data_IF_886610123096
#
_entry.id   IF_886610123096
#
_cell.length_a   1.000
_cell.length_b   1.000
_cell.length_c   1.000
_cell.angle_alpha   90.00
_cell.angle_beta   90.00
_cell.angle_gamma   90.00
#
_symmetry.space_group_name_H-M   'P 1'
#
loop_
_entity.id
_entity.type
_entity.pdbx_description
1 polymer ?
#
# COMPACT_ATOMS: atom_id res chain seq x y z
N UNK A 1 7.43 25.96 10.94
CA UNK A 1 8.12 25.16 9.97
C UNK A 1 6.59 25.19 9.09
N UNK A 2 7.38 25.56 8.14
CA UNK A 2 6.33 25.17 6.38
C UNK A 2 6.79 24.27 5.42
N UNK A 3 6.50 23.18 5.98
CA UNK A 3 6.78 22.30 5.09
C UNK A 3 5.90 22.28 3.84
N UNK A 4 6.60 22.68 2.41
CA UNK A 4 6.20 22.87 1.09
C UNK A 4 5.88 21.76 0.60
N UNK A 5 4.45 21.55 0.53
CA UNK A 5 3.61 20.67 -0.15
C UNK A 5 3.40 20.80 -1.34
N UNK A 6 4.55 20.14 -2.50
CA UNK A 6 4.93 20.97 -3.64
C UNK A 6 3.77 20.98 -5.04
N UNK A 7 3.01 19.54 -4.26
CA UNK A 7 2.43 18.45 -5.40
C UNK A 7 1.31 18.18 -5.05
N UNK A 8 0.21 18.18 -5.62
CA UNK A 8 -1.08 17.67 -5.56
C UNK A 8 -1.59 16.39 -6.27
N UNK A 9 -0.41 15.28 -6.00
CA UNK A 9 -0.16 13.88 -7.21
C UNK A 9 -1.73 13.55 -6.70
N UNK A 10 -2.66 13.20 -7.55
CA UNK A 10 -3.44 11.95 -7.55
C UNK A 10 -2.93 10.38 -7.22
N UNK A 11 -3.28 10.20 -6.18
CA UNK A 11 -2.90 8.89 -5.90
C UNK A 11 -3.30 7.69 -6.82
N UNK A 12 -2.29 7.52 -7.51
CA UNK A 12 -2.25 6.46 -8.62
C UNK A 12 -3.24 5.11 -8.14
N UNK A 13 -3.92 4.51 -9.37
CA UNK A 13 -4.44 3.65 -9.01
C UNK A 13 -3.81 2.11 -8.68
N UNK A 14 -3.71 1.66 -7.46
CA UNK A 14 -3.12 0.40 -7.84
C UNK A 14 -3.32 -0.89 -8.35
N UNK A 15 -4.90 -0.77 -8.92
CA UNK A 15 -4.93 -1.38 -10.09
C UNK A 15 -4.44 -1.23 -11.77
N UNK A 16 -4.46 -0.22 -11.79
CA UNK A 16 -3.96 0.00 -13.22
C UNK A 16 -2.67 0.61 -13.60
N UNK A 17 -1.96 1.28 -12.36
CA UNK A 17 -0.73 1.66 -12.47
C UNK A 17 0.40 1.29 -10.81
N UNK A 18 0.09 0.18 -10.72
CA UNK A 18 0.84 -0.36 -9.30
C UNK A 18 2.10 0.68 -9.05
N UNK A 19 3.01 0.34 -10.13
CA UNK A 19 4.25 1.22 -10.29
C UNK A 19 4.50 2.83 -10.02
N UNK A 20 3.39 3.27 -10.31
CA UNK A 20 3.22 4.62 -10.04
C UNK A 20 2.70 4.60 -8.22
N UNK A 21 1.34 4.23 -8.09
CA UNK A 21 1.16 3.92 -6.69
C UNK A 21 2.33 3.66 -5.79
N UNK A 22 3.28 2.86 -6.06
CA UNK A 22 4.25 2.83 -5.07
C UNK A 22 5.05 3.59 -4.89
N UNK A 23 5.79 4.23 -6.24
CA UNK A 23 5.87 5.53 -6.10
C UNK A 23 5.64 6.54 -5.25
N UNK A 24 4.10 6.66 -5.19
CA UNK A 24 3.59 7.50 -4.49
C UNK A 24 3.42 7.02 -3.31
N UNK A 25 3.73 6.04 -2.62
CA UNK A 25 3.33 5.90 -1.39
C UNK A 25 4.93 5.65 -0.40
N UNK A 26 6.01 5.66 -1.19
CA UNK A 26 7.03 5.87 -1.33
C UNK A 26 7.55 7.63 -0.80
N UNK A 27 7.28 7.88 0.04
CA UNK A 27 6.82 9.86 -0.01
C UNK A 27 8.90 9.63 -0.01
N UNK A 28 9.63 8.85 0.76
CA UNK A 28 10.96 8.84 1.60
C UNK A 28 11.95 8.69 0.04
N UNK A 29 11.33 8.11 -0.96
CA UNK A 29 12.05 7.27 -2.18
C UNK A 29 13.16 6.50 -1.75
N UNK A 30 13.14 5.74 -0.81
CA UNK A 30 14.27 4.85 -0.51
C UNK A 30 13.96 3.50 -1.22
N UNK A 31 12.60 3.30 -1.96
CA UNK A 31 12.64 2.03 -3.14
C UNK A 31 11.98 1.08 -2.42
N UNK A 32 11.39 1.42 -0.55
CA UNK A 32 10.86 0.52 -0.14
C UNK A 32 9.52 1.43 0.39
N UNK A 33 8.63 0.22 1.01
CA UNK A 33 7.45 0.69 2.02
C UNK A 33 7.16 0.28 3.25
N UNK A 34 7.04 1.32 4.37
CA UNK A 34 7.15 1.53 5.45
C UNK A 34 5.63 1.01 5.98
N UNK A 35 5.20 0.62 7.13
CA UNK A 35 4.33 0.09 7.52
C UNK A 35 3.33 1.37 7.40
N UNK A 36 3.38 2.07 8.23
CA UNK A 36 2.81 3.46 8.35
C UNK A 36 2.51 4.11 6.66
N UNK A 37 3.34 4.33 5.75
CA UNK A 37 2.75 4.93 4.47
C UNK A 37 2.04 4.01 4.03
N UNK A 38 2.01 2.68 3.83
CA UNK A 38 0.87 1.69 3.39
C UNK A 38 -0.28 2.18 4.64
N UNK A 39 -0.34 1.94 5.40
CA UNK A 39 -1.62 2.44 6.56
C UNK A 39 -2.23 3.62 6.02
N UNK A 40 -1.40 4.88 5.98
CA UNK A 40 -1.73 6.19 5.80
C UNK A 40 -2.60 6.21 4.33
N UNK A 41 -1.80 5.55 3.15
CA UNK A 41 -2.69 5.73 1.67
C UNK A 41 -3.41 5.02 1.79
N UNK A 42 -3.82 3.78 2.26
CA UNK A 42 -4.75 2.81 2.76
C UNK A 42 -6.24 3.21 2.84
N UNK A 43 -5.88 4.12 4.45
CA UNK A 43 -6.75 5.19 5.26
C UNK A 43 -7.88 6.20 4.13
N UNK A 44 -6.57 6.54 3.94
CA UNK A 44 -6.86 7.75 2.44
C UNK A 44 -7.69 7.26 1.23
N UNK A 45 -7.89 6.41 0.77
CA UNK A 45 -7.96 5.68 -0.47
C UNK A 45 -9.15 5.06 -0.27
N UNK A 46 -9.19 4.12 0.74
CA UNK A 46 -10.37 3.17 1.18
C UNK A 46 -11.27 3.81 2.17
N UNK A 47 -12.36 3.61 3.02
CA UNK A 47 -13.16 4.38 3.48
C UNK A 47 -13.13 3.14 5.01
N UNK A 48 -11.73 2.94 5.20
CA UNK A 48 -11.31 2.25 6.32
C UNK A 48 -11.56 3.09 7.84
N UNK A 49 -11.73 2.42 8.56
CA UNK A 49 -11.13 2.40 10.13
C UNK A 49 -9.68 2.39 10.39
N UNK A 50 -9.54 3.51 10.84
CA UNK A 50 -8.07 3.24 11.43
C UNK A 50 -7.17 2.30 12.13
N UNK A 51 -7.78 2.17 13.15
CA UNK A 51 -7.48 0.93 13.78
C UNK A 51 -7.56 -0.13 13.58
N UNK A 52 -8.41 -0.76 13.02
CA UNK A 52 -8.92 -1.76 12.23
C UNK A 52 -7.95 -2.09 11.05
N UNK A 53 -7.78 -1.34 10.64
CA UNK A 53 -6.55 -1.45 9.67
C UNK A 53 -5.15 -1.25 9.93
N UNK A 54 -5.14 -0.83 11.22
CA UNK A 54 -3.57 -0.85 11.49
C UNK A 54 -3.48 -2.27 12.12
N UNK A 55 -4.21 -2.81 12.64
CA UNK A 55 -4.57 -4.16 13.24
C UNK A 55 -3.95 -5.38 12.14
N UNK A 56 -4.88 -5.05 11.24
CA UNK A 56 -5.09 -5.58 9.75
C UNK A 56 -3.78 -5.66 9.26
N UNK A 57 -2.65 -4.25 8.95
CA UNK A 57 -1.65 -4.74 8.54
C UNK A 57 -0.79 -5.28 9.25
N UNK A 58 -0.48 -5.46 10.47
CA UNK A 58 0.00 -5.65 11.66
C UNK A 58 -0.07 -7.25 11.35
N UNK A 59 -1.10 -8.10 11.29
CA UNK A 59 -1.53 -9.34 10.77
C UNK A 59 -0.90 -9.70 9.88
N UNK A 60 -1.09 -9.32 8.71
CA UNK A 60 -0.71 -9.16 6.99
C UNK A 60 1.00 -9.01 7.02
N UNK A 61 1.49 -7.90 7.58
CA UNK A 61 2.52 -7.75 7.06
C UNK A 61 3.61 -8.70 7.07
N UNK A 62 4.05 -9.74 7.95
CA UNK A 62 5.44 -11.14 7.73
C UNK A 62 4.12 -11.61 6.35
N UNK A 63 3.41 -11.46 5.83
CA UNK A 63 3.25 -12.10 4.87
C UNK A 63 3.53 -11.29 3.16
N UNK A 64 3.81 -9.95 3.65
CA UNK A 64 4.39 -9.21 2.09
C UNK A 64 6.22 -8.63 2.74
N UNK A 65 6.44 -8.58 3.91
CA UNK A 65 7.97 -8.86 3.99
C UNK A 65 8.03 -9.95 4.48
N UNK A 66 9.08 -10.53 3.31
CA UNK A 66 9.45 -11.65 3.12
C UNK A 66 10.62 -12.58 3.40
N UNK A 67 11.48 -11.15 3.55
CA UNK A 67 12.62 -10.68 4.18
C UNK A 67 12.78 -10.74 5.97
N UNK A 68 11.41 -10.00 6.37
CA UNK A 68 11.70 -9.78 7.88
C UNK A 68 12.76 -8.33 8.03
N UNK A 69 12.71 -7.71 7.18
CA UNK A 69 13.65 -6.60 7.33
C UNK A 69 12.68 -5.32 7.78
N UNK A 70 11.17 -5.33 8.28
CA UNK A 70 10.19 -4.35 8.46
C UNK A 70 10.08 -3.28 7.15
N UNK A 71 10.44 -3.73 6.56
CA UNK A 71 9.91 -3.02 5.02
C UNK A 71 9.17 -3.92 3.83
N UNK A 72 8.42 -3.18 3.05
CA UNK A 72 8.16 -3.89 1.56
C UNK A 72 8.83 -3.54 0.31
N UNK A 73 9.64 -4.25 0.22
CA UNK A 73 10.43 -3.61 -1.41
C UNK A 73 9.55 -3.63 -2.25
N UNK A 74 9.71 -3.08 -3.30
CA UNK A 74 9.26 -3.43 -4.81
C UNK A 74 9.48 -4.82 -5.26
N UNK A 75 10.29 -5.38 -5.33
CA UNK A 75 10.02 -6.75 -5.71
C UNK A 75 8.93 -7.65 -5.07
N UNK A 76 9.04 -7.59 -3.48
CA UNK A 76 7.98 -8.38 -2.15
C UNK A 76 6.67 -7.32 -2.49
N UNK A 77 6.62 -6.06 -2.98
CA UNK A 77 5.36 -5.74 -3.25
C UNK A 77 4.81 -6.59 -4.32
N UNK A 78 5.25 -6.81 -5.00
CA UNK A 78 5.24 -6.89 -6.71
C UNK A 78 4.95 -8.79 -6.57
N UNK A 79 5.10 -9.14 -5.44
CA UNK A 79 5.25 -10.56 -5.48
C UNK A 79 3.87 -11.54 -5.99
N UNK A 80 3.75 -12.50 -6.89
CA UNK A 80 3.02 -13.42 -7.49
C UNK A 80 2.35 -13.78 -5.90
N UNK A 81 0.94 -13.95 -5.61
CA UNK A 81 -0.15 -14.60 -5.00
C UNK A 81 0.10 -13.97 -2.65
N UNK A 82 1.56 -13.47 -2.70
CA UNK A 82 1.58 -13.14 -1.36
C UNK A 82 1.96 -11.40 -1.33
N UNK A 83 2.48 -11.01 -2.35
CA UNK A 83 3.15 -9.47 -2.13
C UNK A 83 1.17 -8.79 -1.62
N UNK A 84 1.97 -7.62 -1.27
CA UNK A 84 0.69 -6.40 -1.24
C UNK A 84 -0.05 -6.13 -2.38
N UNK A 85 -0.02 -5.83 -3.41
CA UNK A 85 -0.55 -5.79 -4.90
C UNK A 85 -1.33 -7.08 -5.08
N UNK A 86 -0.68 -8.10 -4.69
CA UNK A 86 -1.90 -9.20 -5.10
C UNK A 86 -2.99 -9.30 -4.16
N UNK A 87 -2.52 -8.86 -2.78
CA UNK A 87 -3.60 -8.83 -1.34
C UNK A 87 -4.72 -7.47 -1.70
N UNK A 88 -4.32 -6.68 -2.37
CA UNK A 88 -5.13 -5.66 -2.70
C UNK A 88 -5.50 -5.81 -3.72
N UNK A 89 -5.64 -6.66 -4.94
CA UNK A 89 -6.23 -6.84 -6.35
C UNK A 89 -7.65 -8.09 -5.52
N UNK A 90 -6.94 -8.99 -4.49
CA UNK A 90 -7.82 -9.91 -4.09
C UNK A 90 -8.77 -9.62 -3.36
N UNK A 91 -8.81 -8.55 -1.92
CA UNK A 91 -9.61 -8.23 -0.77
C UNK A 91 -10.06 -6.36 -1.44
N UNK A 92 -9.69 -5.46 -1.69
CA UNK A 92 -9.52 -4.27 -1.93
C UNK A 92 -10.23 -4.19 -3.03
N UNK A 93 -9.90 -4.34 -4.39
CA UNK A 93 -9.78 -4.04 -5.82
C UNK A 93 -10.93 -4.63 -6.57
N UNK A 94 -11.77 -5.69 -5.36
CA UNK A 94 -12.86 -6.66 -6.04
C UNK A 94 -13.76 -5.93 -6.06
N UNK A 95 -13.61 -5.26 -7.32
CA UNK A 95 -15.90 -4.92 -7.40
C UNK A 95 -16.81 -5.73 -7.23
N UNK A 96 -17.68 -5.86 -6.51
CA UNK A 96 -18.66 -6.91 -6.18
C UNK A 96 -18.80 -7.44 -7.79
N UNK A 97 -18.81 -8.77 -7.74
CA UNK A 97 -19.22 -9.16 -9.18
C UNK A 97 -20.55 -9.15 -9.45
N UNK A 98 -21.13 -8.57 -10.03
CA UNK A 98 -22.85 -8.07 -9.98
C UNK A 98 -23.43 -9.49 -10.15
N UNK A 99 -24.48 -9.67 -10.07
CA UNK A 99 -25.00 -10.75 -9.68
C UNK A 99 -25.67 -11.13 -11.59
#
# INVERSE_FOLDING_TARGET
CRASFTEVVRVPSLSSDPDGWFECVDVEGDGRLSKGQVLEVLVTQFPLDMDKAEAAIDELWPRWDLDGSGYVTRAEFSTPRTGLLAYARAHLLKVPEAP
#
